data_IF_122937627395
#
_entry.id   IF_122937627395
#
_cell.length_a   1.000
_cell.length_b   1.000
_cell.length_c   1.000
_cell.angle_alpha   90.00
_cell.angle_beta   90.00
_cell.angle_gamma   90.00
#
_symmetry.space_group_name_H-M   'P 1'
#
loop_
_entity.id
_entity.type
_entity.pdbx_description
1 polymer ?
#
# COMPACT_ATOMS: atom_id res chain seq x y z
N UNK A 1 -12.69 -3.49 13.55
CA UNK A 1 -13.03 -1.70 13.55
C UNK A 1 -14.69 -1.71 13.64
N UNK A 2 -15.36 -0.86 14.74
CA UNK A 2 -16.59 -0.84 14.80
C UNK A 2 -17.08 0.76 14.79
N UNK A 3 -16.34 2.03 14.08
CA UNK A 3 -16.23 2.75 13.77
C UNK A 3 -16.71 3.74 12.37
N UNK A 4 -16.74 2.70 11.75
CA UNK A 4 -17.35 3.06 10.13
C UNK A 4 -15.76 3.10 9.27
N UNK A 5 -14.42 2.63 9.63
CA UNK A 5 -13.39 2.90 8.98
C UNK A 5 -13.50 1.86 8.45
N UNK A 6 -13.09 2.23 6.75
CA UNK A 6 -13.23 1.49 5.61
C UNK A 6 -11.90 0.94 5.17
N UNK A 7 -11.22 1.79 5.51
CA UNK A 7 -9.44 1.70 5.20
C UNK A 7 -8.38 1.85 6.31
N UNK A 8 -7.60 0.92 6.74
CA UNK A 8 -6.57 1.02 8.06
C UNK A 8 -5.50 1.17 6.97
N UNK A 9 -4.48 1.88 7.44
CA UNK A 9 -2.99 2.40 7.03
C UNK A 9 -1.73 1.66 7.83
N UNK A 10 -1.15 1.09 7.71
CA UNK A 10 -0.20 0.31 8.22
C UNK A 10 1.19 0.66 8.34
N UNK A 11 1.72 1.60 9.16
CA UNK A 11 2.73 2.09 9.24
C UNK A 11 3.79 1.42 10.48
N UNK A 12 4.59 0.69 9.80
CA UNK A 12 5.27 0.14 10.61
C UNK A 12 6.93 1.17 10.80
N UNK A 13 7.61 1.22 11.48
CA UNK A 13 8.95 1.58 11.78
C UNK A 13 9.79 0.78 12.49
N UNK A 14 10.93 -0.09 11.38
CA UNK A 14 12.02 -0.59 12.41
C UNK A 14 11.50 -1.57 13.38
N UNK A 15 10.71 -2.72 13.24
CA UNK A 15 10.30 -3.81 13.82
C UNK A 15 10.83 -5.35 13.28
N UNK A 16 11.56 -5.97 14.01
CA UNK A 16 12.27 -7.57 13.53
C UNK A 16 10.45 -8.22 13.11
N UNK A 17 9.60 -7.72 13.38
CA UNK A 17 7.91 -8.79 13.44
C UNK A 17 7.24 -8.44 12.49
N UNK A 18 7.71 -7.56 11.20
CA UNK A 18 6.72 -7.06 10.24
C UNK A 18 5.99 -7.79 9.54
N UNK A 19 5.80 -8.98 9.36
CA UNK A 19 5.14 -10.09 9.07
C UNK A 19 4.02 -10.01 9.67
N UNK A 20 4.03 -10.32 11.41
CA UNK A 20 3.20 -10.60 12.07
C UNK A 20 2.26 -9.78 12.07
N UNK A 21 2.54 -8.62 12.41
CA UNK A 21 2.29 -7.25 12.37
C UNK A 21 1.16 -7.29 11.16
N UNK A 22 1.90 -7.24 9.70
CA UNK A 22 0.83 -7.16 8.77
C UNK A 22 -0.35 -8.65 8.44
N UNK A 23 0.08 -10.07 8.98
CA UNK A 23 -1.03 -10.68 9.64
C UNK A 23 -1.85 -10.27 9.92
N UNK A 24 -1.76 -9.72 11.28
CA UNK A 24 -2.43 -9.24 12.06
C UNK A 24 -3.59 -8.01 12.19
N UNK A 25 -3.29 -7.65 11.30
CA UNK A 25 -4.24 -5.97 10.77
C UNK A 25 -4.87 -6.44 9.83
N UNK A 26 -4.38 -7.43 8.65
CA UNK A 26 -4.83 -8.00 8.07
C UNK A 26 -6.37 -9.25 8.31
N UNK A 27 -6.09 -9.79 9.01
CA UNK A 27 -7.29 -10.85 10.01
C UNK A 27 -8.07 -9.64 10.68
N UNK A 28 -7.72 -8.85 11.42
CA UNK A 28 -8.25 -7.66 11.76
C UNK A 28 -9.51 -6.78 11.01
N UNK A 29 -8.88 -6.45 9.72
CA UNK A 29 -9.59 -6.03 8.57
C UNK A 29 -10.59 -7.13 7.91
N UNK A 30 -10.36 -8.04 7.96
CA UNK A 30 -10.95 -9.22 7.27
C UNK A 30 -12.10 -9.19 7.99
N UNK A 31 -12.46 -9.24 9.33
CA UNK A 31 -13.60 -9.53 10.31
C UNK A 31 -14.39 -8.35 10.35
N UNK A 32 -14.00 -7.20 9.85
CA UNK A 32 -14.67 -5.82 9.83
C UNK A 32 -15.20 -5.32 8.38
N UNK A 33 -14.71 -6.02 7.52
CA UNK A 33 -14.56 -5.99 5.88
C UNK A 33 -13.92 -4.50 5.48
N UNK A 34 -12.85 -4.15 6.51
CA UNK A 34 -12.24 -3.01 6.17
C UNK A 34 -11.00 -3.47 5.61
N UNK A 35 -10.09 -2.89 4.65
CA UNK A 35 -8.86 -3.04 4.06
C UNK A 35 -7.93 -2.54 4.62
N UNK A 36 -6.60 -3.23 4.83
CA UNK A 36 -5.56 -2.92 5.43
C UNK A 36 -4.77 -2.50 3.89
N UNK A 37 -3.98 -1.05 4.25
CA UNK A 37 -2.93 -0.33 3.76
C UNK A 37 -1.46 -0.84 3.82
N UNK A 38 -0.84 -0.95 3.30
CA UNK A 38 0.33 -1.57 3.88
C UNK A 38 1.57 -0.31 3.45
N UNK A 39 2.42 0.36 4.27
CA UNK A 39 3.69 1.35 3.78
C UNK A 39 4.86 0.81 3.68
N UNK A 40 5.49 0.56 2.51
CA UNK A 40 7.07 0.20 2.21
C UNK A 40 7.17 -1.38 2.28
N UNK A 41 6.69 -1.80 2.76
CA UNK A 41 6.56 -3.82 3.24
C UNK A 41 6.02 -4.17 2.55
N UNK A 42 5.89 -4.46 0.82
CA UNK A 42 5.38 -4.85 -0.06
C UNK A 42 5.99 -6.35 -0.35
N UNK A 43 7.32 -6.46 -0.60
CA UNK A 43 7.47 -8.38 -0.41
C UNK A 43 6.67 -9.03 0.81
N UNK A 44 6.95 -8.66 2.49
CA UNK A 44 6.42 -9.05 3.20
C UNK A 44 5.15 -9.18 2.78
N UNK A 45 4.10 -8.06 2.44
CA UNK A 45 2.75 -8.32 2.33
C UNK A 45 2.59 -9.42 0.79
N UNK A 46 3.32 -9.29 0.27
CA UNK A 46 3.21 -10.46 -0.25
C UNK A 46 4.00 -12.24 0.20
N UNK A 47 4.33 -12.10 0.95
CA UNK A 47 4.94 -13.26 1.34
C UNK A 47 3.80 -13.97 2.35
N UNK A 48 3.26 -12.42 2.86
CA UNK A 48 2.07 -12.89 3.90
C UNK A 48 0.64 -12.84 3.14
N UNK A 49 0.53 -13.40 2.00
CA UNK A 49 -0.56 -13.23 0.71
C UNK A 49 -1.38 -12.36 1.75
N UNK A 50 -1.25 -11.34 1.94
CA UNK A 50 -2.16 -9.75 2.32
C UNK A 50 -2.88 -9.38 0.98
N UNK A 51 -4.18 -9.91 1.03
CA UNK A 51 -5.08 -8.95 0.32
C UNK A 51 -5.30 -7.19 0.16
N UNK A 52 -4.44 -6.77 0.66
CA UNK A 52 -4.11 -5.71 1.17
C UNK A 52 -3.64 -4.20 -0.06
N UNK A 53 -3.87 -2.92 0.00
CA UNK A 53 -3.54 -2.09 -1.20
C UNK A 53 -2.16 -1.37 -0.50
N UNK A 54 -1.20 -1.81 -0.99
CA UNK A 54 0.21 -1.31 -0.70
C UNK A 54 0.11 0.24 -1.51
N UNK A 55 0.54 1.01 -0.41
CA UNK A 55 1.21 2.56 -0.42
C UNK A 55 2.51 2.42 -0.86
N UNK A 56 2.90 2.90 -1.74
CA UNK A 56 4.18 3.17 -2.05
C UNK A 56 4.65 4.91 -2.42
N UNK A 57 5.84 4.99 -1.45
CA UNK A 57 6.69 6.12 -2.19
C UNK A 57 7.64 5.74 -3.16
N UNK A 58 7.45 6.44 -4.16
CA UNK A 58 8.02 6.27 -5.37
C UNK A 58 8.68 4.99 -5.69
N UNK A 59 8.04 4.17 -6.47
CA UNK A 59 8.04 2.96 -7.31
C UNK A 59 9.04 3.61 -8.61
N UNK A 60 10.09 2.81 -8.52
CA UNK A 60 10.49 2.67 -9.94
C UNK A 60 10.23 1.54 -10.69
N UNK A 61 9.60 1.50 -12.17
CA UNK A 61 9.05 0.15 -12.86
C UNK A 61 9.05 -1.04 -12.07
N UNK A 62 10.37 -1.69 -11.76
CA UNK A 62 9.85 -2.85 -11.57
C UNK A 62 9.51 -3.70 -10.93
N UNK A 63 9.08 -2.83 -9.53
CA UNK A 63 8.50 -3.64 -8.56
C UNK A 63 6.67 -3.04 -8.92
N UNK A 64 6.47 -2.67 -9.90
CA UNK A 64 5.37 -2.66 -9.49
C UNK A 64 4.58 -3.68 -10.47
N UNK A 65 5.31 -4.19 -11.68
CA UNK A 65 4.96 -5.07 -12.62
C UNK A 65 4.33 -6.41 -11.48
N UNK A 66 6.10 -6.69 -10.66
CA UNK A 66 5.65 -7.49 -9.56
C UNK A 66 4.66 -8.12 -8.55
N UNK A 67 4.04 -6.69 -7.75
CA UNK A 67 2.92 -6.80 -7.36
C UNK A 67 1.51 -6.59 -7.80
N UNK A 68 1.46 -6.07 -8.95
CA UNK A 68 0.20 -6.25 -9.96
C UNK A 68 0.22 -8.33 -10.14
N UNK A 69 1.28 -8.40 -10.74
CA UNK A 69 1.17 -10.11 -10.86
C UNK A 69 0.90 -10.49 -9.19
N UNK A 70 0.98 -10.21 -8.62
CA UNK A 70 0.63 -10.56 -7.40
C UNK A 70 -0.63 -10.12 -6.83
N UNK A 71 -1.42 -10.09 -7.52
CA UNK A 71 -2.89 -9.34 -7.04
C UNK A 71 -2.93 -8.55 -6.31
N UNK A 72 -2.02 -7.41 -5.95
CA UNK A 72 -2.06 -6.41 -5.09
C UNK A 72 -2.89 -5.15 -5.74
N UNK A 73 -3.22 -4.50 -4.91
CA UNK A 73 -3.68 -3.48 -5.24
C UNK A 73 -2.77 -2.18 -4.84
N UNK A 74 -2.42 -1.11 -5.82
CA UNK A 74 -1.75 -0.73 -5.89
C UNK A 74 -2.36 1.45 -5.21
N UNK A 75 -1.60 1.58 -4.10
CA UNK A 75 -1.92 3.51 -4.05
C UNK A 75 -0.66 4.15 -3.98
N UNK A 76 -0.64 5.32 -4.41
CA UNK A 76 0.24 6.36 -4.61
C UNK A 76 0.04 7.02 -3.53
N UNK A 77 1.59 7.16 -2.96
CA UNK A 77 2.10 8.49 -1.97
C UNK A 77 2.33 9.37 -2.69
N UNK A 78 1.65 10.54 -2.81
CA UNK A 78 2.44 11.91 -3.54
C UNK A 78 2.63 13.05 -2.47
N UNK A 79 3.98 13.69 -2.77
CA UNK A 79 3.96 14.67 -1.76
C UNK A 79 3.77 15.97 -2.72
N UNK A 80 3.71 16.51 -3.70
CA UNK A 80 3.13 17.37 -4.75
C UNK A 80 3.12 16.47 -6.16
N UNK A 81 2.49 17.42 -7.10
CA UNK A 81 2.37 16.98 -8.66
C UNK A 81 3.27 17.04 -9.57
N UNK A 82 4.59 17.56 -9.02
CA UNK A 82 5.33 17.25 -9.81
C UNK A 82 5.93 15.96 -9.43
N UNK A 83 5.78 15.13 -9.03
CA UNK A 83 6.43 13.97 -8.52
C UNK A 83 5.80 12.90 -9.38
N UNK A 84 4.11 13.03 -10.11
CA UNK A 84 3.83 12.60 -11.37
C UNK A 84 4.32 12.45 -12.57
N UNK A 85 5.11 14.04 -12.92
CA UNK A 85 5.76 13.95 -14.01
C UNK A 85 7.33 12.79 -14.22
N UNK A 86 7.50 12.64 -12.58
CA UNK A 86 8.81 11.40 -12.99
C UNK A 86 8.45 10.04 -13.31
N UNK A 87 7.09 10.00 -13.60
CA UNK A 87 6.66 8.64 -14.21
C UNK A 87 6.93 8.41 -15.53
N UNK A 88 7.34 7.31 -16.06
CA UNK A 88 7.32 6.76 -17.01
C UNK A 88 6.26 7.18 -18.34
N UNK A 89 4.84 6.77 -17.49
CA UNK A 89 3.38 7.40 -18.43
C UNK A 89 2.59 7.25 -17.29
N UNK A 90 1.72 8.26 -17.51
CA UNK A 90 0.19 8.34 -17.36
C UNK A 90 -1.08 7.01 -17.02
N UNK A 91 -0.53 6.02 -17.80
CA UNK A 91 -1.16 4.96 -17.70
C UNK A 91 -0.75 4.37 -16.98
N UNK A 92 0.10 4.41 -15.90
CA UNK A 92 0.82 3.48 -15.16
C UNK A 92 0.30 4.52 -13.86
N UNK A 93 0.38 5.22 -13.35
CA UNK A 93 0.01 5.71 -12.47
C UNK A 93 -1.59 5.93 -11.93
N UNK A 94 -2.57 6.18 -13.94
CA UNK A 94 -3.79 6.38 -13.87
C UNK A 94 -4.38 4.61 -13.13
N UNK A 95 -3.48 3.46 -13.32
CA UNK A 95 -3.86 2.30 -12.78
C UNK A 95 -3.83 2.14 -11.29
N UNK A 96 -2.96 3.31 -10.45
CA UNK A 96 -3.04 3.65 -9.22
C UNK A 96 -4.83 3.16 -8.66
N UNK A 97 -5.19 2.78 -7.48
CA UNK A 97 -6.75 2.73 -7.41
C UNK A 97 -6.38 3.80 -6.07
N UNK A 98 -5.41 4.43 -5.70
CA UNK A 98 -5.83 5.24 -4.82
C UNK A 98 -4.87 6.56 -5.13
N UNK A 99 -4.32 7.47 -4.83
CA UNK A 99 -3.49 8.62 -4.83
C UNK A 99 -3.87 9.67 -3.44
N UNK A 100 -2.71 9.24 -2.52
CA UNK A 100 -2.72 10.37 -1.39
C UNK A 100 -2.15 11.23 -1.38
N UNK A 101 -2.13 12.30 -0.99
CA UNK A 101 -1.12 13.84 -0.79
C UNK A 101 -0.68 12.96 0.40
N UNK A 102 0.72 12.72 0.55
CA UNK A 102 1.50 12.97 2.07
C UNK A 102 1.71 14.43 2.35
N UNK A 103 1.12 14.35 3.70
CA UNK A 103 0.77 15.71 4.50
C UNK A 103 2.32 15.69 5.04
N UNK A 104 3.37 16.82 4.96
CA UNK A 104 4.70 16.74 5.88
C UNK A 104 4.08 16.72 7.45
N UNK A 105 4.41 16.08 7.95
CA UNK A 105 4.17 16.37 9.28
C UNK A 105 6.01 16.62 10.02
#
# INVERSE_FOLDING_TARGET
MPLGVSLVQLRIKDMDEKGLQIRRANDACAVHGCQVSVNGYWRTAIEESCDSSILVKRIWLPPMLTMKYAGLKLGLSIHDHTELRQWPSRSMWRSAQSIQLASRR
#
